data_IF_165099195012
#
_entry.id   IF_165099195012
#
_cell.length_a   1.000
_cell.length_b   1.000
_cell.length_c   1.000
_cell.angle_alpha   90.00
_cell.angle_beta   90.00
_cell.angle_gamma   90.00
#
_symmetry.space_group_name_H-M   'P 1'
#
loop_
_entity.id
_entity.type
_entity.pdbx_description
1 polymer ?
#
# COMPACT_ATOMS: atom_id res chain seq x y z
N UNK A 1 15.48 -35.09 -21.26
CA UNK A 1 15.53 -33.72 -20.53
C UNK A 1 14.10 -33.84 -19.80
N UNK A 2 13.95 -34.12 -18.71
CA UNK A 2 12.22 -33.08 -18.19
C UNK A 2 12.02 -31.86 -18.29
N UNK A 3 11.57 -31.46 -19.51
CA UNK A 3 10.54 -30.52 -19.12
C UNK A 3 9.83 -29.74 -18.71
N UNK A 4 10.47 -29.04 -17.78
CA UNK A 4 9.28 -28.50 -17.00
C UNK A 4 7.77 -27.86 -17.62
N UNK A 5 6.78 -28.60 -16.31
CA UNK A 5 5.78 -27.93 -17.20
C UNK A 5 5.23 -26.30 -17.03
N UNK A 6 4.19 -25.51 -17.66
CA UNK A 6 4.48 -24.72 -17.59
C UNK A 6 3.72 -23.80 -16.58
N UNK A 7 3.44 -24.78 -15.29
CA UNK A 7 2.94 -24.31 -14.09
C UNK A 7 4.03 -24.10 -13.11
N UNK A 8 5.19 -25.02 -13.70
CA UNK A 8 6.36 -25.05 -12.68
C UNK A 8 7.29 -23.73 -13.34
N UNK A 9 7.36 -24.16 -14.72
CA UNK A 9 7.86 -22.39 -15.22
C UNK A 9 7.43 -21.39 -14.54
N UNK A 10 5.78 -21.44 -14.20
CA UNK A 10 5.78 -20.02 -13.71
C UNK A 10 5.86 -20.17 -12.25
N UNK A 11 5.44 -20.56 -11.68
CA UNK A 11 6.15 -20.79 -10.37
C UNK A 11 7.61 -20.72 -10.15
N UNK A 12 8.11 -21.07 -10.38
CA UNK A 12 10.24 -20.50 -10.81
C UNK A 12 10.15 -19.30 -11.35
N UNK A 13 9.38 -18.91 -11.77
CA UNK A 13 9.64 -16.93 -12.41
C UNK A 13 9.19 -16.65 -11.07
N UNK A 14 7.75 -17.02 -10.62
CA UNK A 14 6.73 -16.15 -9.60
C UNK A 14 7.99 -16.36 -8.11
N UNK A 15 8.76 -17.77 -7.77
CA UNK A 15 9.63 -17.13 -6.19
C UNK A 15 11.24 -16.54 -6.67
N UNK A 16 11.29 -16.09 -8.15
CA UNK A 16 12.39 -15.17 -8.99
C UNK A 16 11.97 -14.14 -8.43
N UNK A 17 10.68 -13.60 -8.33
CA UNK A 17 10.29 -12.21 -8.21
C UNK A 17 10.41 -12.17 -6.59
N UNK A 18 10.08 -12.88 -6.20
CA UNK A 18 9.93 -12.80 -4.12
C UNK A 18 11.36 -12.84 -3.92
N UNK A 19 12.51 -14.04 -4.58
CA UNK A 19 13.59 -13.82 -4.36
C UNK A 19 14.16 -11.95 -4.56
N UNK A 20 14.09 -11.21 -6.01
CA UNK A 20 14.22 -10.39 -6.27
C UNK A 20 14.02 -9.02 -5.98
N UNK A 21 12.13 -9.58 -4.90
CA UNK A 21 12.45 -8.26 -4.29
C UNK A 21 13.24 -8.17 -2.91
N UNK A 22 14.10 -8.95 -2.48
CA UNK A 22 14.87 -9.31 -1.66
C UNK A 22 16.29 -8.42 -2.05
N UNK A 23 16.39 -8.65 -3.32
CA UNK A 23 17.33 -7.82 -4.14
C UNK A 23 17.84 -6.87 -4.32
N UNK A 24 16.61 -6.37 -4.62
CA UNK A 24 16.75 -4.72 -4.77
C UNK A 24 17.65 -3.68 -4.47
N UNK A 25 17.67 -3.98 -2.72
CA UNK A 25 18.88 -3.43 -2.46
C UNK A 25 20.63 -3.57 -2.95
N UNK A 26 20.62 -4.28 -3.19
CA UNK A 26 21.72 -5.05 -4.00
C UNK A 26 21.90 -4.37 -5.47
N UNK A 27 20.69 -4.32 -6.03
CA UNK A 27 20.61 -3.84 -7.27
C UNK A 27 20.84 -1.90 -7.17
N UNK A 28 20.32 -1.34 -6.08
CA UNK A 28 20.39 -0.01 -6.38
C UNK A 28 22.10 0.11 -5.92
N UNK A 29 22.84 -0.32 -4.51
CA UNK A 29 23.93 -0.56 -4.29
C UNK A 29 24.95 -0.47 -5.76
N UNK A 30 24.63 -1.89 -6.65
CA UNK A 30 25.44 -1.96 -7.93
C UNK A 30 25.33 -0.89 -8.73
N UNK A 31 24.19 -0.40 -9.06
CA UNK A 31 23.84 1.02 -9.78
C UNK A 31 25.07 2.02 -9.87
N UNK A 32 25.02 2.64 -8.24
CA UNK A 32 26.05 3.34 -7.73
C UNK A 32 27.43 3.39 -8.23
N UNK A 33 27.89 2.06 -8.99
CA UNK A 33 29.66 1.51 -9.19
C UNK A 33 29.58 2.31 -10.75
N UNK A 34 28.40 2.36 -11.53
CA UNK A 34 28.58 2.60 -12.92
C UNK A 34 28.36 4.27 -12.98
N UNK A 35 28.82 5.14 -13.88
CA UNK A 35 28.79 6.63 -14.32
C UNK A 35 27.41 6.94 -14.42
N UNK A 36 27.23 7.65 -13.80
CA UNK A 36 25.94 8.62 -13.64
C UNK A 36 25.27 9.19 -15.31
N UNK A 37 23.90 8.31 -15.58
CA UNK A 37 23.19 8.67 -16.51
C UNK A 37 23.41 7.76 -17.45
N UNK A 38 24.27 6.44 -17.08
CA UNK A 38 24.64 5.67 -17.98
C UNK A 38 23.77 4.18 -17.99
N UNK A 39 23.10 3.65 -19.44
CA UNK A 39 22.29 2.74 -19.10
C UNK A 39 22.30 1.84 -18.54
N UNK A 40 23.65 1.34 -18.28
CA UNK A 40 23.68 0.23 -16.69
C UNK A 40 23.07 0.21 -15.53
N UNK A 41 23.41 2.18 -14.89
CA UNK A 41 23.37 2.56 -14.25
C UNK A 41 21.05 3.03 -13.46
N UNK A 42 20.69 3.19 -15.18
CA UNK A 42 19.34 3.09 -14.93
C UNK A 42 18.49 1.71 -15.35
N UNK A 43 19.10 1.09 -15.77
CA UNK A 43 18.57 -0.09 -15.78
C UNK A 43 18.86 -1.15 -14.14
N UNK A 44 20.11 -1.16 -13.96
CA UNK A 44 20.08 -0.92 -12.40
C UNK A 44 19.43 -0.11 -10.82
N UNK A 45 18.81 0.62 -11.20
CA UNK A 45 17.91 1.31 -10.53
C UNK A 45 16.44 0.96 -10.68
N UNK A 46 16.27 0.58 -12.06
CA UNK A 46 15.11 -0.10 -12.61
C UNK A 46 14.72 -1.34 -11.60
N UNK A 47 15.60 -2.03 -11.81
CA UNK A 47 15.59 -3.17 -11.46
C UNK A 47 15.48 -3.39 -9.64
N UNK A 48 15.98 -2.32 -9.35
CA UNK A 48 16.09 -2.10 -7.95
C UNK A 48 14.70 -1.63 -7.74
N UNK A 49 13.27 -1.35 -8.09
CA UNK A 49 12.60 -0.51 -7.77
C UNK A 49 11.42 -2.15 -7.67
N UNK A 50 11.18 -2.20 -6.38
CA UNK A 50 10.26 -3.42 -6.23
C UNK A 50 8.88 -3.54 -7.09
N UNK A 51 8.39 -2.41 -7.30
CA UNK A 51 7.38 -2.14 -7.96
C UNK A 51 7.47 -2.74 -9.37
N UNK A 52 8.36 -3.11 -9.92
CA UNK A 52 8.87 -3.88 -11.39
C UNK A 52 8.84 -5.03 -11.03
N UNK A 53 9.04 -5.48 -10.10
CA UNK A 53 9.76 -7.21 -10.14
C UNK A 53 8.70 -8.29 -10.48
N UNK A 54 7.57 -8.42 -10.18
CA UNK A 54 6.49 -8.61 -10.79
C UNK A 54 6.16 -8.88 -12.02
N UNK A 55 6.10 -7.93 -12.83
CA UNK A 55 6.11 -7.55 -14.12
C UNK A 55 6.84 -7.89 -14.73
N UNK A 56 8.17 -7.73 -14.64
CA UNK A 56 9.82 -8.16 -15.07
C UNK A 56 9.45 -10.27 -15.29
N UNK A 57 9.54 -10.35 -14.24
CA UNK A 57 9.45 -11.70 -14.45
C UNK A 57 7.86 -12.55 -14.95
N UNK A 58 7.01 -11.78 -14.75
CA UNK A 58 5.81 -12.29 -15.77
C UNK A 58 5.89 -11.76 -17.33
N UNK A 59 6.89 -10.97 -17.85
CA UNK A 59 7.26 -10.58 -19.53
C UNK A 59 8.27 -11.86 -18.88
N UNK A 60 9.56 -12.23 -18.09
CA UNK A 60 10.31 -13.30 -18.52
C UNK A 60 9.54 -14.31 -19.04
N UNK A 61 8.44 -14.98 -18.16
CA UNK A 61 7.47 -16.09 -18.46
C UNK A 61 6.68 -16.24 -19.50
N UNK A 62 6.36 -14.86 -19.99
CA UNK A 62 5.64 -14.38 -21.45
C UNK A 62 6.65 -15.21 -22.54
N UNK A 63 7.96 -14.46 -22.35
CA UNK A 63 8.77 -15.30 -23.21
C UNK A 63 9.05 -16.32 -23.19
N UNK A 64 9.31 -16.86 -22.14
CA UNK A 64 9.30 -18.63 -22.15
C UNK A 64 8.28 -19.21 -23.09
N UNK A 65 7.03 -18.61 -22.58
CA UNK A 65 5.73 -19.28 -23.18
C UNK A 65 5.64 -19.24 -24.72
N UNK A 66 5.94 -17.84 -25.38
CA UNK A 66 6.11 -17.49 -26.75
C UNK A 66 7.24 -18.59 -27.60
N UNK A 67 8.66 -18.69 -26.52
CA UNK A 67 9.71 -19.45 -27.29
C UNK A 67 8.75 -20.90 -27.39
N UNK A 68 8.38 -21.83 -26.24
CA UNK A 68 7.68 -23.04 -26.03
C UNK A 68 6.70 -23.32 -26.93
N UNK A 69 5.69 -22.60 -27.28
CA UNK A 69 4.83 -22.80 -27.94
C UNK A 69 4.82 -21.74 -29.22
N UNK A 70 4.15 -20.66 -29.03
CA UNK A 70 4.07 -19.46 -29.90
C UNK A 70 3.76 -18.26 -28.98
N UNK A 71 4.14 -17.24 -29.73
CA UNK A 71 3.47 -15.91 -29.29
C UNK A 71 1.72 -15.91 -29.35
N UNK A 72 0.97 -16.33 -29.99
CA UNK A 72 -0.45 -16.39 -29.94
C UNK A 72 -0.57 -17.37 -28.36
N UNK A 73 -0.05 -18.51 -28.23
CA UNK A 73 -0.32 -18.92 -27.03
C UNK A 73 -0.16 -17.88 -26.23
N UNK A 74 1.06 -17.02 -26.04
CA UNK A 74 1.33 -16.22 -24.87
C UNK A 74 0.25 -14.99 -24.95
N UNK A 75 -0.62 -14.18 -25.80
CA UNK A 75 -1.52 -13.45 -26.16
C UNK A 75 -2.64 -14.26 -25.74
N UNK A 76 -2.72 -15.50 -26.05
CA UNK A 76 -4.39 -15.79 -25.55
C UNK A 76 -4.40 -16.16 -24.19
N UNK A 77 -2.84 -16.91 -23.43
CA UNK A 77 -3.28 -16.52 -21.78
C UNK A 77 -2.75 -14.94 -21.27
N UNK A 78 -2.60 -14.37 -21.88
CA UNK A 78 -2.76 -12.66 -21.40
C UNK A 78 -4.19 -12.00 -21.06
N UNK A 79 -4.86 -12.93 -22.47
CA UNK A 79 -5.98 -12.40 -22.31
C UNK A 79 -7.42 -13.19 -21.54
N UNK A 80 -6.78 -14.42 -20.67
CA UNK A 80 -7.33 -15.01 -19.61
C UNK A 80 -7.10 -14.38 -18.63
N UNK A 81 -6.34 -13.59 -18.47
CA UNK A 81 -5.89 -12.88 -16.86
C UNK A 81 -6.96 -12.10 -16.81
N UNK A 82 -7.29 -11.83 -15.28
CA UNK A 82 -7.99 -10.59 -15.24
C UNK A 82 -7.25 -9.25 -14.82
N UNK A 83 -7.04 -8.27 -15.70
CA UNK A 83 -6.19 -6.95 -15.12
C UNK A 83 -7.28 -6.03 -14.72
N UNK A 84 -8.54 -6.18 -14.23
CA UNK A 84 -9.50 -5.17 -13.87
C UNK A 84 -9.42 -4.76 -12.63
N UNK A 85 -8.43 -5.61 -11.39
CA UNK A 85 -8.06 -4.78 -10.50
C UNK A 85 -6.55 -4.12 -10.60
N UNK A 86 -5.80 -4.61 -11.08
CA UNK A 86 -4.44 -3.94 -11.41
C UNK A 86 -4.73 -2.25 -12.21
N UNK A 87 -5.46 -2.67 -12.97
CA UNK A 87 -5.77 -0.97 -14.31
C UNK A 87 -6.64 -0.52 -12.91
N UNK A 88 -7.68 -0.69 -12.07
CA UNK A 88 -8.81 0.05 -11.45
C UNK A 88 -7.59 0.56 -10.26
N UNK A 89 -6.49 -0.06 -9.97
CA UNK A 89 -5.60 0.50 -8.63
C UNK A 89 -4.50 1.73 -9.66
N UNK A 90 -4.51 1.56 -10.99
CA UNK A 90 -3.78 2.64 -11.55
C UNK A 90 -4.45 4.32 -11.56
N UNK A 91 -5.77 3.51 -11.49
CA UNK A 91 -6.75 4.83 -11.94
C UNK A 91 -7.05 5.61 -10.71
N UNK A 92 -7.10 5.06 -9.40
CA UNK A 92 -7.52 5.32 -8.71
C UNK A 92 -6.08 5.73 -7.72
N UNK A 93 -4.84 5.32 -7.40
CA UNK A 93 -4.15 5.90 -7.05
C UNK A 93 -3.58 7.44 -7.79
N UNK A 94 -3.92 7.29 -9.49
CA UNK A 94 -3.85 8.84 -9.93
C UNK A 94 -4.73 9.57 -9.61
N UNK A 95 -5.99 9.36 -9.39
CA UNK A 95 -6.92 10.14 -9.12
C UNK A 95 -6.54 11.07 -7.62
N UNK A 96 -6.19 10.12 -6.62
CA UNK A 96 -6.32 10.07 -5.07
C UNK A 96 -5.10 11.26 -5.23
N UNK A 97 -4.00 10.82 -5.53
CA UNK A 97 -2.82 11.72 -5.38
C UNK A 97 -2.56 13.02 -5.74
N UNK A 98 -3.96 13.46 -6.68
CA UNK A 98 -3.97 14.69 -6.82
C UNK A 98 -3.96 15.63 -6.09
N UNK A 99 -3.57 17.37 -5.93
CA UNK A 99 -3.67 18.46 -5.37
C UNK A 99 -4.99 18.26 -4.37
N UNK A 100 -5.79 18.69 -5.08
CA UNK A 100 -7.29 18.99 -4.40
C UNK A 100 -7.78 18.03 -3.82
N UNK A 101 -7.39 16.38 -3.78
CA UNK A 101 -7.47 15.50 -2.92
C UNK A 101 -6.44 15.78 -1.86
N UNK A 102 -5.28 15.79 -2.16
CA UNK A 102 -4.40 15.85 -0.81
C UNK A 102 -4.48 17.42 0.27
N UNK A 103 -5.27 18.20 -0.43
CA UNK A 103 -5.15 19.67 0.36
C UNK A 103 -6.59 19.28 1.17
N UNK A 104 -7.50 18.29 0.82
CA UNK A 104 -8.92 18.09 1.52
C UNK A 104 -8.34 17.34 2.57
N UNK A 105 -7.42 16.61 2.58
CA UNK A 105 -7.22 15.51 3.56
C UNK A 105 -6.05 16.36 4.61
N UNK A 106 -4.86 16.94 3.88
CA UNK A 106 -4.33 18.29 4.79
C UNK A 106 -5.46 19.13 5.69
N UNK A 107 -6.38 19.92 4.86
CA UNK A 107 -7.30 20.31 5.50
C UNK A 107 -8.16 19.74 6.82
N UNK A 108 -8.64 18.69 6.66
CA UNK A 108 -9.72 18.36 7.93
C UNK A 108 -8.54 17.73 8.89
N UNK A 109 -7.51 17.06 9.09
CA UNK A 109 -6.42 17.26 9.72
C UNK A 109 -5.88 18.58 10.59
N UNK A 110 -5.54 19.46 9.91
CA UNK A 110 -5.64 20.79 10.74
C UNK A 110 -6.60 21.28 11.29
N UNK A 111 -8.19 21.42 10.45
CA UNK A 111 -9.12 21.89 11.04
C UNK A 111 -9.20 21.47 12.34
N UNK A 112 -9.13 20.23 12.45
CA UNK A 112 -9.38 19.35 14.11
C UNK A 112 -8.35 19.88 15.30
N UNK A 113 -7.10 20.14 14.83
CA UNK A 113 -6.23 20.72 15.50
C UNK A 113 -6.14 22.04 16.20
N UNK A 114 -7.32 23.38 15.01
CA UNK A 114 -6.99 24.07 15.20
C UNK A 114 -8.63 24.52 16.00
N UNK A 115 -8.94 23.26 16.01
CA UNK A 115 -10.41 23.53 17.24
C UNK A 115 -9.96 23.59 18.72
N UNK A 116 -8.63 23.22 18.95
CA UNK A 116 -8.41 22.52 20.06
C UNK A 116 -7.39 24.04 21.01
N UNK A 117 -7.43 23.95 22.26
CA UNK A 117 -6.83 24.72 22.74
C UNK A 117 -4.69 24.86 22.68
N UNK A 118 -4.14 25.82 22.69
CA UNK A 118 -3.03 25.95 21.90
C UNK A 118 -1.56 24.94 22.92
N UNK A 119 -2.21 24.83 24.13
CA UNK A 119 -1.45 23.71 24.68
C UNK A 119 -1.69 22.36 24.65
N UNK A 120 -2.78 22.54 23.95
CA UNK A 120 -2.54 20.66 23.44
C UNK A 120 -2.81 20.37 22.14
N UNK A 121 -2.59 21.52 21.07
CA UNK A 121 -2.73 21.59 19.62
C UNK A 121 -1.76 20.55 19.05
N UNK A 122 -0.15 20.56 19.64
CA UNK A 122 1.22 19.52 19.20
C UNK A 122 0.04 18.19 19.30
N UNK A 123 -0.47 17.86 20.47
CA UNK A 123 -0.69 16.79 20.73
C UNK A 123 -2.17 16.63 19.90
N UNK A 124 -2.69 16.72 19.73
CA UNK A 124 -4.34 16.65 19.14
C UNK A 124 -3.70 16.92 17.72
N UNK A 125 -2.92 17.39 17.10
CA UNK A 125 -2.41 17.37 15.79
C UNK A 125 -1.53 16.18 15.34
N UNK A 126 -0.74 15.50 15.98
CA UNK A 126 -0.01 14.08 15.83
C UNK A 126 -0.91 13.07 16.47
N UNK A 127 -2.13 13.12 17.37
CA UNK A 127 -3.34 11.99 17.16
C UNK A 127 -3.59 12.06 16.14
N UNK A 128 -4.86 13.63 15.52
CA UNK A 128 -5.64 13.38 14.47
C UNK A 128 -4.94 12.46 12.63
N UNK A 129 -3.25 13.31 12.68
CA UNK A 129 -2.05 12.59 11.89
C UNK A 129 -2.03 11.32 11.85
N UNK A 130 -2.22 10.67 13.09
CA UNK A 130 -2.02 9.34 12.68
C UNK A 130 -3.20 8.40 13.01
N UNK A 131 -4.54 9.29 13.39
CA UNK A 131 -5.51 8.37 13.23
C UNK A 131 -6.47 9.03 12.39
N UNK A 132 -6.41 10.00 11.76
CA UNK A 132 -7.77 10.37 10.77
C UNK A 132 -6.84 9.43 9.27
N UNK A 133 -5.75 10.57 9.49
CA UNK A 133 -5.16 10.32 7.97
C UNK A 133 -5.18 8.39 7.64
N UNK A 134 -4.46 7.80 8.60
CA UNK A 134 -4.37 6.22 8.38
C UNK A 134 -6.31 5.67 7.78
N UNK A 135 -7.32 6.29 8.37
CA UNK A 135 -8.48 5.86 8.55
C UNK A 135 -8.84 6.70 6.78
N UNK A 136 -8.74 7.65 6.39
CA UNK A 136 -8.94 8.70 5.44
C UNK A 136 -8.44 7.46 4.00
N UNK A 137 -7.52 6.22 4.16
CA UNK A 137 -6.62 5.86 3.34
C UNK A 137 -7.58 4.39 2.71
N UNK A 138 -8.86 4.77 3.09
CA UNK A 138 -9.78 3.70 3.18
C UNK A 138 -10.85 4.71 1.95
N UNK A 139 -10.35 5.94 2.17
CA UNK A 139 -11.28 6.20 0.67
C UNK A 139 -10.24 7.25 -0.01
N UNK A 140 -9.30 7.67 0.30
CA UNK A 140 -8.39 8.04 -0.88
C UNK A 140 -6.86 7.06 -1.30
N UNK A 141 -6.98 6.12 -0.92
CA UNK A 141 -6.16 5.02 -1.10
C UNK A 141 -4.68 5.29 -0.35
N UNK A 142 -4.17 3.94 0.38
CA UNK A 142 -3.33 3.59 1.15
C UNK A 142 -2.22 4.63 0.86
N UNK A 143 -1.79 4.49 0.03
CA UNK A 143 -0.22 5.46 -0.44
C UNK A 143 -0.44 6.67 -0.33
N UNK A 144 -1.85 7.47 -0.91
CA UNK A 144 -1.90 8.91 -0.78
C UNK A 144 -2.05 9.52 0.78
N UNK A 145 -2.56 8.53 1.30
CA UNK A 145 -2.85 8.54 3.12
C UNK A 145 -1.37 8.75 3.80
N UNK A 146 -0.87 7.85 3.39
CA UNK A 146 0.75 7.44 3.54
C UNK A 146 1.79 8.82 3.68
N UNK A 147 1.73 9.15 1.95
CA UNK A 147 2.10 10.71 1.72
C UNK A 147 1.75 11.70 2.60
N UNK A 148 0.49 11.74 2.27
CA UNK A 148 -0.31 13.15 3.58
C UNK A 148 0.48 12.88 5.14
N UNK A 149 0.36 11.21 5.92
CA UNK A 149 0.65 11.46 7.08
C UNK A 149 1.98 11.80 6.98
N UNK A 150 3.05 11.32 6.48
CA UNK A 150 4.74 11.68 6.24
C UNK A 150 4.35 13.27 6.19
N UNK A 151 4.26 13.85 5.46
CA UNK A 151 4.04 15.40 5.02
C UNK A 151 3.75 15.73 6.42
N UNK A 152 2.79 15.62 7.27
CA UNK A 152 2.38 16.07 8.26
C UNK A 152 3.06 15.95 9.72
N UNK A 153 3.41 14.71 9.68
CA UNK A 153 4.45 14.22 10.68
C UNK A 153 6.45 14.64 10.58
N UNK A 154 6.79 14.65 9.19
CA UNK A 154 8.45 15.30 9.01
C UNK A 154 8.66 16.14 9.97
N UNK A 155 7.98 17.59 9.76
CA UNK A 155 7.91 18.67 10.85
C UNK A 155 8.09 18.40 12.15
N UNK A 156 7.22 17.62 12.83
CA UNK A 156 6.47 17.89 13.94
C UNK A 156 7.64 16.47 14.96
N UNK A 157 8.01 15.21 14.08
CA UNK A 157 9.01 14.38 14.72
C UNK A 157 10.04 13.88 13.97
N UNK A 158 10.21 14.15 12.69
CA UNK A 158 11.10 13.50 11.51
C UNK A 158 12.33 15.00 11.63
N UNK A 159 12.38 16.06 12.04
CA UNK A 159 13.32 17.02 12.09
C UNK A 159 14.30 16.75 13.15
N UNK A 160 15.77 17.44 13.24
CA UNK A 160 16.88 17.19 13.67
C UNK A 160 16.19 17.31 15.55
N UNK A 161 17.11 17.07 16.21
CA UNK A 161 16.78 17.09 17.40
C UNK A 161 15.84 16.04 18.25
N UNK A 162 15.39 15.00 17.73
CA UNK A 162 14.44 14.13 18.29
C UNK A 162 14.96 13.13 18.30
N UNK A 163 15.01 11.79 19.62
CA UNK A 163 15.38 10.68 19.76
C UNK A 163 15.06 9.73 18.32
N UNK A 164 15.58 8.55 18.56
CA UNK A 164 15.68 7.74 17.33
C UNK A 164 14.43 6.70 18.18
N UNK A 165 14.08 6.68 19.50
CA UNK A 165 13.11 5.78 20.21
C UNK A 165 11.92 6.21 19.19
N UNK A 166 11.65 7.56 19.38
CA UNK A 166 10.56 8.33 19.04
C UNK A 166 10.44 8.52 17.10
N UNK A 167 11.57 8.26 16.65
CA UNK A 167 11.35 8.34 15.17
C UNK A 167 11.12 6.90 14.76
N UNK A 168 11.31 5.51 15.23
CA UNK A 168 11.00 4.73 14.96
C UNK A 168 9.46 3.98 15.11
N UNK A 169 8.76 4.51 16.82
CA UNK A 169 8.31 3.94 17.41
C UNK A 169 6.72 4.55 16.18
N UNK A 170 6.74 5.99 16.01
CA UNK A 170 5.94 6.88 15.03
C UNK A 170 5.83 6.16 13.42
N UNK A 171 6.98 5.83 12.89
CA UNK A 171 7.20 5.48 11.68
C UNK A 171 6.82 3.93 11.89
N UNK A 172 7.01 3.11 12.72
CA UNK A 172 6.43 1.98 12.99
C UNK A 172 4.78 1.80 13.02
N UNK A 173 4.18 2.90 14.18
CA UNK A 173 2.86 2.77 13.80
C UNK A 173 2.50 3.29 13.11
N UNK A 174 2.89 3.86 12.21
CA UNK A 174 1.89 4.89 11.18
C UNK A 174 2.37 3.73 9.74
N UNK A 175 3.05 3.00 9.31
CA UNK A 175 3.32 1.87 8.64
C UNK A 175 2.04 0.46 8.89
N UNK A 176 2.00 0.59 10.04
CA UNK A 176 0.87 -0.37 10.56
C UNK A 176 -0.33 0.42 10.67
N UNK A 177 -0.76 1.41 11.29
CA UNK A 177 -1.55 1.77 10.89
C UNK A 177 -2.47 2.38 9.43
N UNK A 178 -1.82 2.46 8.68
CA UNK A 178 -1.98 2.49 7.18
C UNK A 178 -2.80 0.84 6.33
N UNK A 179 -1.62 0.05 7.11
CA UNK A 179 -2.17 -1.39 6.20
C UNK A 179 -3.68 -1.09 7.00
N UNK A 180 -3.73 -1.39 8.12
CA UNK A 180 -4.91 -1.72 8.57
C UNK A 180 -6.25 -1.01 8.80
N UNK A 181 -5.48 1.04 8.31
CA UNK A 181 -6.32 1.72 8.54
C UNK A 181 -7.38 2.05 7.06
N UNK A 182 -6.52 1.46 5.89
CA UNK A 182 -6.82 1.28 4.65
C UNK A 182 -8.15 0.00 4.47
N UNK A 183 -8.42 -0.69 5.46
CA UNK A 183 -9.64 -1.71 5.38
C UNK A 183 -10.83 -1.20 5.83
N UNK A 184 -11.44 -0.14 5.92
CA UNK A 184 -12.99 0.83 6.28
C UNK A 184 -13.57 0.47 4.85
N UNK A 185 -13.05 0.56 3.72
CA UNK A 185 -13.53 0.02 2.54
C UNK A 185 -13.17 -1.11 1.52
N UNK A 186 -14.16 -1.53 0.65
CA UNK A 186 -13.46 -2.52 -0.31
C UNK A 186 -12.42 -2.02 -1.61
N UNK A 187 -12.44 -1.15 -1.71
CA UNK A 187 -11.78 -0.21 -2.90
C UNK A 187 -10.38 0.17 -3.15
N UNK A 188 -9.70 0.66 -1.75
CA UNK A 188 -8.64 1.24 -1.19
C UNK A 188 -7.45 0.77 -1.21
N UNK A 189 -7.73 -0.21 -0.17
CA UNK A 189 -6.63 -1.26 0.41
C UNK A 189 -6.21 -2.17 -0.52
N UNK A 190 -4.76 -2.34 -1.37
CA UNK A 190 -4.90 -3.31 -2.53
C UNK A 190 -5.30 -4.34 -1.80
N UNK A 191 -4.65 -5.34 -0.60
CA UNK A 191 -5.27 -6.73 -0.14
C UNK A 191 -6.61 -7.22 -0.01
N UNK A 192 -7.12 -6.05 -0.15
CA UNK A 192 -8.69 -5.59 0.12
C UNK A 192 -9.09 -5.64 -1.27
N UNK A 193 -8.87 -5.41 -2.52
CA UNK A 193 -9.35 -5.15 -3.70
C UNK A 193 -8.75 -6.26 -4.26
N UNK A 194 -7.74 -7.07 -4.01
CA UNK A 194 -7.56 -8.62 -5.12
C UNK A 194 -8.52 -9.20 -4.42
N UNK A 195 -9.41 -9.38 -3.06
CA UNK A 195 -10.47 -10.17 -2.73
C UNK A 195 -12.04 -10.03 -3.16
N UNK A 196 -11.86 -8.26 -2.65
CA UNK A 196 -13.58 -8.07 -2.79
C UNK A 196 -14.12 -8.92 -4.07
N UNK A 197 -13.79 -8.51 -4.90
CA UNK A 197 -14.63 -9.39 -5.96
C UNK A 197 -14.88 -10.23 -6.20
N UNK A 198 -13.62 -11.45 -5.80
CA UNK A 198 -13.52 -12.66 -5.77
C UNK A 198 -14.56 -13.26 -4.72
N UNK A 199 -14.73 -12.73 -3.66
CA UNK A 199 -15.23 -13.23 -2.43
C UNK A 199 -17.03 -12.31 -2.46
N UNK A 200 -17.10 -11.54 -3.01
CA UNK A 200 -18.49 -10.83 -2.89
C UNK A 200 -18.38 -10.00 -1.94
N UNK A 201 -17.09 -9.05 -1.16
CA UNK A 201 -16.88 -8.07 0.02
C UNK A 201 -17.45 -6.99 -0.31
N UNK A 202 -18.40 -6.18 -0.12
CA UNK A 202 -18.59 -5.28 -0.12
C UNK A 202 -18.61 -4.03 0.77
N UNK A 203 -18.56 -2.60 0.71
CA UNK A 203 -18.67 -1.93 2.25
C UNK A 203 -19.14 -2.46 3.21
N UNK A 204 -20.69 -2.57 3.25
CA UNK A 204 -20.94 -3.25 4.51
C UNK A 204 -19.94 -4.25 4.94
N UNK A 205 -20.14 -5.42 4.17
CA UNK A 205 -18.93 -6.11 5.18
C UNK A 205 -17.89 -5.87 5.76
N UNK A 206 -17.27 -4.89 4.80
CA UNK A 206 -15.96 -4.25 5.16
C UNK A 206 -15.82 -3.86 6.50
N UNK A 207 -17.07 -2.92 6.69
CA UNK A 207 -17.47 -1.88 7.70
C UNK A 207 -18.11 -2.97 9.07
N UNK A 208 -18.34 -3.96 8.79
CA UNK A 208 -18.83 -4.59 9.92
C UNK A 208 -18.06 -5.62 10.38
N UNK A 209 -16.74 -6.39 9.52
CA UNK A 209 -16.11 -7.01 9.85
C UNK A 209 -14.29 -6.71 9.88
N UNK A 210 -14.13 -6.08 9.47
CA UNK A 210 -13.19 -5.35 10.00
C UNK A 210 -12.58 -3.50 10.05
N UNK A 211 -13.34 -2.40 9.58
CA UNK A 211 -13.66 -1.31 9.58
C UNK A 211 -14.12 -0.51 10.81
N UNK A 212 -14.79 -0.87 12.11
CA UNK A 212 -14.66 -0.94 13.23
C UNK A 212 -13.77 -1.01 14.41
N UNK A 213 -13.37 -2.46 13.69
CA UNK A 213 -12.02 -2.89 14.72
C UNK A 213 -10.87 -2.66 14.20
N UNK A 214 -10.43 -2.12 13.14
CA UNK A 214 -9.28 -1.54 12.66
C UNK A 214 -8.86 -0.14 12.79
N UNK A 215 -10.22 0.64 12.71
CA UNK A 215 -10.46 2.19 13.71
C UNK A 215 -9.89 2.26 14.93
N UNK A 216 -10.47 1.26 16.00
CA UNK A 216 -10.49 1.35 17.66
C UNK A 216 -8.74 0.83 17.82
N UNK A 217 -7.71 0.08 16.39
CA UNK A 217 -6.91 0.02 16.81
C UNK A 217 -5.73 0.65 16.07
N UNK A 218 -6.37 1.28 14.84
CA UNK A 218 -5.27 2.62 14.48
C UNK A 218 -5.58 3.72 15.79
N UNK A 219 -6.26 3.84 16.91
CA UNK A 219 -6.69 4.66 17.67
C UNK A 219 -6.01 4.52 19.18
N UNK A 220 -5.86 2.93 19.30
CA UNK A 220 -4.91 2.35 20.44
C UNK A 220 -3.54 2.72 20.12
N UNK A 221 -3.52 2.17 19.35
CA UNK A 221 -2.15 2.44 18.60
C UNK A 221 -1.75 3.77 18.68
N UNK A 222 -1.73 4.94 18.12
CA UNK A 222 -1.33 6.01 17.95
C UNK A 222 -1.75 7.04 19.19
N UNK A 223 -2.97 6.50 20.52
CA UNK A 223 -2.91 6.85 21.69
C UNK A 223 -1.52 6.15 22.04
N UNK A 224 -0.76 5.00 22.22
CA UNK A 224 -0.02 4.42 23.17
C UNK A 224 1.42 4.72 22.65
N UNK A 225 1.50 5.23 20.87
CA UNK A 225 2.74 5.56 20.72
C UNK A 225 3.20 7.49 21.33
N UNK A 226 1.77 8.05 21.58
CA UNK A 226 2.35 9.35 22.14
C UNK A 226 2.07 9.29 23.53
N UNK A 227 1.69 8.50 24.11
CA UNK A 227 1.67 8.50 25.60
C UNK A 227 3.02 7.94 26.07
N UNK A 228 3.83 7.00 25.43
CA UNK A 228 5.09 6.97 25.19
C UNK A 228 6.20 7.87 25.50
N UNK A 229 5.79 8.58 24.27
CA UNK A 229 6.40 9.65 23.62
C UNK A 229 5.92 11.18 24.69
N UNK A 230 4.97 11.23 25.18
CA UNK A 230 3.92 12.61 25.93
C UNK A 230 5.28 13.89 25.58
N UNK A 231 6.11 13.76 26.79
CA UNK A 231 7.54 14.75 26.26
C UNK A 231 7.49 15.46 25.45
N UNK A 232 8.41 14.18 24.64
CA UNK A 232 8.77 14.65 23.74
C UNK A 232 7.82 15.52 22.03
N UNK A 233 6.31 14.45 22.43
CA UNK A 233 5.51 15.44 21.59
C UNK A 233 5.13 16.60 21.57
N UNK A 234 4.69 17.03 22.84
CA UNK A 234 3.87 18.06 23.15
C UNK A 234 5.48 19.42 23.03
N UNK A 235 6.32 19.39 22.96
CA UNK A 235 7.71 20.21 22.52
C UNK A 235 8.10 20.39 21.76
N UNK A 236 7.26 20.17 20.73
CA UNK A 236 7.05 19.69 18.90
C UNK A 236 6.31 20.91 18.78
N UNK A 237 7.06 21.98 18.03
CA UNK A 237 6.48 22.96 17.55
C UNK A 237 5.30 22.82 16.18
N UNK A 238 4.64 23.33 16.37
CA UNK A 238 3.41 23.28 15.11
C UNK A 238 3.83 23.43 13.44
N UNK A 239 3.90 23.02 12.51
CA UNK A 239 4.13 23.67 11.24
C UNK A 239 3.42 24.38 11.02
N UNK A 240 3.98 25.96 10.75
CA UNK A 240 3.58 27.00 10.38
C UNK A 240 2.71 26.96 8.78
N UNK A 241 1.46 26.15 8.77
CA UNK A 241 0.39 26.44 7.77
C UNK A 241 1.05 28.02 7.06
N UNK A 242 1.84 27.93 5.99
CA UNK A 242 1.98 29.02 5.61
C UNK A 242 1.13 29.17 4.38
N UNK A 243 0.29 30.29 4.45
CA UNK A 243 -1.61 30.49 3.95
C UNK A 243 -1.02 29.98 2.05
N UNK A 244 -1.05 29.07 2.33
CA UNK A 244 -1.23 28.30 0.96
C UNK A 244 -2.88 28.56 0.22
N UNK A 245 -2.84 29.08 -0.95
CA UNK A 245 -4.14 29.58 -1.47
C UNK A 245 -5.00 28.33 -1.26
N UNK A 246 -6.26 28.66 -0.63
CA UNK A 246 -7.29 27.62 -0.11
C UNK A 246 -8.04 27.25 -1.34
N UNK A 247 -7.59 25.63 -1.67
CA UNK A 247 -8.13 25.09 -2.83
C UNK A 247 -9.62 25.51 -2.70
N UNK A 248 -9.88 25.63 -3.35
CA UNK A 248 -11.79 25.90 -4.36
C UNK A 248 -12.31 25.21 -4.47
N UNK A 249 -13.67 24.70 -2.82
CA UNK A 249 -14.56 23.68 -2.72
C UNK A 249 -15.09 22.80 -4.25
N UNK A 250 -15.17 23.63 -4.69
CA UNK A 250 -15.73 23.31 -6.40
C UNK A 250 -14.56 22.01 -7.06
N UNK A 251 -13.70 22.42 -6.64
CA UNK A 251 -12.46 22.13 -7.13
C UNK A 251 -12.68 20.58 -6.94
N UNK A 252 -12.00 20.65 -5.02
CA UNK A 252 -11.88 19.07 -4.56
C UNK A 252 -13.28 18.13 -4.92
N UNK A 253 -14.47 18.83 -4.89
CA UNK A 253 -15.83 18.60 -4.90
C UNK A 253 -16.16 17.55 -6.29
N UNK A 254 -15.55 18.11 -7.31
CA UNK A 254 -15.07 17.87 -8.91
C UNK A 254 -13.90 16.35 -8.77
N UNK A 255 -13.18 16.52 -8.27
CA UNK A 255 -12.35 15.39 -8.21
C UNK A 255 -12.93 14.24 -7.25
N UNK A 256 -14.05 14.22 -5.83
CA UNK A 256 -14.26 13.05 -5.21
C UNK A 256 -15.29 12.89 -6.28
N UNK A 257 -16.07 13.58 -6.89
CA UNK A 257 -16.99 13.33 -7.59
C UNK A 257 -16.90 12.09 -8.56
N UNK A 258 -15.40 12.20 -9.39
CA UNK A 258 -15.19 11.70 -10.50
C UNK A 258 -14.47 10.28 -9.39
N UNK A 259 -13.65 10.82 -8.39
CA UNK A 259 -13.58 9.09 -7.56
C UNK A 259 -14.71 8.51 -7.28
N UNK A 260 -15.76 8.75 -7.08
CA UNK A 260 -16.82 8.23 -6.18
C UNK A 260 -17.48 6.78 -7.92
N UNK A 261 -17.33 8.09 -9.00
CA UNK A 261 -17.83 7.07 -10.09
C UNK A 261 -17.15 6.22 -10.45
N UNK A 262 -15.47 6.22 -10.07
CA UNK A 262 -14.71 5.30 -10.67
C UNK A 262 -15.38 4.10 -9.72
N UNK A 263 -14.97 4.23 -8.63
CA UNK A 263 -15.30 3.54 -7.49
C UNK A 263 -16.70 2.68 -7.84
N UNK A 264 -17.63 3.30 -7.89
CA UNK A 264 -19.21 2.63 -8.03
C UNK A 264 -18.78 1.38 -9.08
N UNK A 265 -18.05 1.69 -10.41
CA UNK A 265 -18.50 1.29 -11.09
C UNK A 265 -16.83 -0.09 -11.27
N UNK A 266 -16.02 -0.01 -10.12
CA UNK A 266 -14.65 -0.93 -10.13
C UNK A 266 -14.42 -2.28 -10.82
N UNK A 267 -15.97 -2.72 -10.96
CA UNK A 267 -15.83 -4.33 -11.72
C UNK A 267 -15.56 -3.70 -13.24
N UNK A 268 -15.61 -2.77 -13.54
CA UNK A 268 -15.89 -2.50 -15.33
C UNK A 268 -14.67 -1.48 -15.60
N UNK A 269 -13.41 -1.75 -16.22
CA UNK A 269 -12.59 -1.80 -17.09
C UNK A 269 -13.27 -0.58 -18.03
N UNK A 270 -14.22 -1.35 -18.75
CA UNK A 270 -14.99 -0.06 -19.61
C UNK A 270 -15.83 0.88 -19.40
N UNK A 271 -15.83 1.01 -18.38
CA UNK A 271 -16.08 2.21 -17.48
C UNK A 271 -15.17 2.81 -17.14
N UNK A 272 -14.89 2.82 -16.29
CA UNK A 272 -13.67 3.42 -15.08
C UNK A 272 -12.58 4.34 -16.10
N UNK A 273 -11.54 3.35 -16.92
CA UNK A 273 -10.62 3.72 -17.85
C UNK A 273 -11.29 5.35 -18.45
N UNK A 274 -12.85 4.98 -19.43
CA UNK A 274 -12.92 6.39 -20.21
C UNK A 274 -12.97 7.50 -19.40
N UNK A 275 -13.40 6.95 -18.12
CA UNK A 275 -13.69 8.06 -16.98
C UNK A 275 -12.78 8.57 -16.51
N UNK A 276 -11.47 7.92 -16.31
CA UNK A 276 -10.25 8.42 -16.27
C UNK A 276 -9.66 9.31 -17.01
N UNK A 277 -9.86 9.07 -18.62
CA UNK A 277 -9.33 9.59 -19.77
C UNK A 277 -10.02 11.10 -19.83
N UNK A 278 -11.60 11.53 -19.19
CA UNK A 278 -12.16 12.29 -19.29
C UNK A 278 -11.76 12.79 -17.69
N UNK A 279 -11.38 12.47 -16.77
CA UNK A 279 -10.49 12.79 -15.45
C UNK A 279 -9.06 13.67 -16.37
N UNK A 280 -8.55 13.06 -16.75
CA UNK A 280 -7.39 13.69 -17.08
C UNK A 280 -7.73 14.84 -17.99
N UNK A 281 -8.43 14.68 -18.98
CA UNK A 281 -8.95 15.99 -19.44
C UNK A 281 -9.31 17.48 -18.66
N UNK A 282 -9.94 16.80 -17.28
CA UNK A 282 -10.38 17.73 -16.00
C UNK A 282 -9.21 18.45 -15.72
N UNK A 283 -8.14 17.72 -15.21
CA UNK A 283 -7.11 18.00 -14.93
C UNK A 283 -5.93 19.16 -15.85
N UNK A 284 -6.11 18.77 -16.76
CA UNK A 284 -5.74 19.50 -17.72
C UNK A 284 -6.37 21.22 -17.76
N UNK A 285 -7.46 21.21 -18.17
CA UNK A 285 -8.51 22.30 -18.19
C UNK A 285 -8.21 23.24 -16.73
N UNK A 286 -7.91 22.22 -15.56
CA UNK A 286 -7.89 22.74 -14.43
C UNK A 286 -6.50 23.14 -13.64
N UNK A 287 -5.53 23.09 -14.61
CA UNK A 287 -3.79 23.08 -14.79
C UNK A 287 -3.60 23.92 -13.51
N UNK A 288 -3.89 25.24 -13.11
CA UNK A 288 -3.57 25.94 -12.39
C UNK A 288 -3.75 26.31 -10.79
N UNK A 289 -4.71 24.65 -10.42
CA UNK A 289 -5.01 23.91 -9.55
C UNK A 289 -4.81 22.85 -9.61
N UNK A 290 -4.11 22.07 -10.31
CA UNK A 290 -2.82 20.99 -10.05
C UNK A 290 -1.21 20.70 -9.83
N UNK A 291 -1.31 20.04 -9.48
CA UNK A 291 0.21 19.31 -9.44
C UNK A 291 0.43 18.12 -10.68
N UNK A 292 1.77 17.84 -10.99
CA UNK A 292 2.00 16.91 -11.75
C UNK A 292 1.52 15.80 -11.25
N UNK A 293 0.71 15.12 -12.01
CA UNK A 293 0.05 13.92 -12.01
C UNK A 293 1.12 12.51 -12.01
N UNK A 294 1.12 11.91 -10.65
CA UNK A 294 1.95 10.56 -9.95
C UNK A 294 1.61 9.54 -10.94
N UNK A 295 1.24 9.91 -12.37
CA UNK A 295 1.15 8.93 -13.23
C UNK A 295 2.32 7.62 -13.31
N UNK A 296 3.24 7.88 -13.08
CA UNK A 296 4.58 7.50 -13.03
C UNK A 296 4.00 5.94 -11.71
N UNK A 297 4.09 6.55 -11.24
CA UNK A 297 4.16 5.89 -9.51
C UNK A 297 3.19 4.86 -9.56
N UNK A 298 1.79 4.97 -9.68
CA UNK A 298 0.68 4.70 -10.24
C UNK A 298 0.48 3.49 -11.21
N UNK A 299 1.64 3.98 -11.95
CA UNK A 299 1.65 2.81 -13.05
C UNK A 299 2.88 1.57 -12.92
N UNK A 300 3.47 2.15 -12.02
CA UNK A 300 4.27 0.64 -11.54
C UNK A 300 3.68 -0.42 -9.96
N UNK A 301 2.74 0.53 -9.36
CA UNK A 301 2.21 -0.61 -9.00
C UNK A 301 0.82 -1.11 -9.67
N UNK A 302 0.45 -0.52 -10.37
CA UNK A 302 -0.65 -1.74 -11.45
C UNK A 302 0.11 -2.61 -12.49
N UNK A 303 1.64 -2.10 -12.70
CA UNK A 303 2.70 -3.56 -13.32
C UNK A 303 2.88 -4.31 -12.34
N UNK A 304 3.16 -4.15 -10.73
CA UNK A 304 3.44 -4.90 -10.36
C UNK A 304 2.11 -6.03 -10.35
N UNK A 305 1.31 -5.59 -9.45
CA UNK A 305 -0.28 -6.20 -9.94
C UNK A 305 -0.35 -6.95 -10.95
N UNK A 306 0.05 -6.52 -12.28
CA UNK A 306 -0.82 -6.92 -13.55
C UNK A 306 0.16 -8.26 -13.62
N UNK A 307 1.88 -8.21 -12.86
CA UNK A 307 2.64 -9.23 -13.38
C UNK A 307 2.26 -10.19 -11.85
N UNK A 308 1.88 -9.60 -10.58
CA UNK A 308 1.22 -10.58 -10.06
C UNK A 308 -0.06 -11.18 -9.88
N UNK A 309 -0.72 -11.01 -11.04
CA UNK A 309 -1.93 -11.68 -11.63
C UNK A 309 -1.53 -12.94 -12.69
N UNK A 310 -0.75 -12.23 -13.65
CA UNK A 310 -0.47 -12.92 -14.53
C UNK A 310 0.57 -14.32 -14.30
N UNK A 311 1.76 -14.18 -13.07
CA UNK A 311 2.29 -15.09 -12.55
C UNK A 311 1.27 -15.88 -11.61
N UNK A 312 0.65 -15.35 -10.61
CA UNK A 312 0.08 -15.95 -9.26
C UNK A 312 -1.08 -16.93 -10.32
N UNK A 313 -1.84 -16.70 -11.24
CA UNK A 313 -3.19 -17.66 -11.79
C UNK A 313 -2.44 -19.39 -12.02
N UNK A 314 -1.23 -19.34 -12.15
CA UNK A 314 -0.56 -20.33 -12.28
C UNK A 314 -0.31 -21.16 -10.81
N UNK A 315 -0.12 -20.41 -9.82
CA UNK A 315 0.59 -21.28 -8.55
C UNK A 315 -0.83 -22.12 -7.71
N UNK A 316 -1.64 -22.43 -8.03
CA UNK A 316 -2.85 -22.72 -7.18
C UNK A 316 -2.81 -24.47 -7.38
N UNK A 317 -1.89 -25.28 -7.92
CA UNK A 317 -1.43 -26.66 -7.79
C UNK A 317 -0.73 -27.16 -6.71
N UNK A 318 0.54 -25.89 -5.55
CA UNK A 318 0.92 -25.92 -4.69
C UNK A 318 -0.14 -25.19 -3.21
N UNK A 319 -0.57 -23.87 -3.90
CA UNK A 319 -0.74 -23.38 -2.39
C UNK A 319 -2.05 -24.01 -1.81
N UNK A 320 -3.12 -24.55 -3.04
CA UNK A 320 -4.25 -24.86 -2.42
C UNK A 320 -4.12 -26.62 -1.20
N UNK A 321 -3.44 -27.26 -1.53
CA UNK A 321 -2.90 -28.03 -0.35
C UNK A 321 -2.56 -27.23 1.03
N UNK A 322 -1.69 -26.34 0.43
CA UNK A 322 -1.11 -26.20 1.61
C UNK A 322 -2.29 -24.83 2.54
N UNK A 323 -3.16 -23.89 1.89
CA UNK A 323 -3.60 -23.19 2.81
C UNK A 323 -4.81 -24.26 3.07
N UNK A 324 -5.47 -24.91 2.26
CA UNK A 324 -6.70 -25.76 2.71
C UNK A 324 -6.24 -27.01 4.14
N UNK A 325 -4.82 -26.92 4.31
CA UNK A 325 -4.78 -27.71 5.19
C UNK A 325 -4.77 -27.33 7.10
N UNK A 326 -4.29 -25.98 6.53
CA UNK A 326 -4.00 -24.38 8.00
C UNK A 326 -5.53 -24.68 8.84
N UNK A 327 -5.41 -24.69 10.10
CA UNK A 327 -6.09 -24.03 10.84
C UNK A 327 -6.61 -23.08 10.74
N UNK A 328 -7.66 -22.28 11.62
CA UNK A 328 -7.66 -20.68 11.33
C UNK A 328 -6.93 -19.72 11.94
N UNK A 329 -6.42 -19.99 12.58
CA UNK A 329 -4.74 -19.84 13.87
C UNK A 329 -3.70 -19.76 13.39
N UNK A 330 -3.54 -21.08 12.50
CA UNK A 330 -1.97 -20.96 11.79
C UNK A 330 -2.35 -20.15 10.27
N UNK A 331 -3.46 -20.02 9.48
CA UNK A 331 -3.52 -19.75 8.69
C UNK A 331 -3.34 -17.78 8.96
N UNK A 332 -3.66 -17.21 9.93
CA UNK A 332 -3.83 -16.00 10.79
C UNK A 332 -2.19 -15.77 10.84
N UNK A 333 -1.65 -16.42 11.89
CA UNK A 333 -0.48 -16.16 12.51
C UNK A 333 0.55 -16.38 10.63
N UNK A 334 0.41 -17.15 9.99
CA UNK A 334 1.07 -18.04 8.88
C UNK A 334 0.92 -16.51 7.81
N UNK A 335 -0.04 -15.83 7.97
CA UNK A 335 -0.63 -14.34 7.01
C UNK A 335 0.31 -14.00 7.63
N UNK A 336 0.28 -13.01 8.82
CA UNK A 336 0.80 -11.99 9.19
C UNK A 336 2.49 -12.12 9.47
N UNK A 337 3.29 -13.50 9.39
CA UNK A 337 4.69 -13.86 9.33
C UNK A 337 5.04 -13.72 7.99
N UNK A 338 4.11 -14.08 6.66
CA UNK A 338 4.65 -14.24 5.52
C UNK A 338 4.51 -12.64 4.94
N UNK A 339 3.51 -11.95 5.43
CA UNK A 339 3.65 -10.88 4.74
C UNK A 339 4.25 -9.41 4.90
N UNK A 340 5.30 -9.98 6.42
CA UNK A 340 6.85 -9.14 6.89
C UNK A 340 8.44 -9.72 5.61
N UNK A 341 7.65 -10.66 4.74
CA UNK A 341 8.36 -11.48 3.83
C UNK A 341 8.44 -10.76 2.50
N UNK A 342 6.23 -10.72 2.08
CA UNK A 342 5.94 -10.60 1.08
C UNK A 342 5.17 -9.30 1.20
N UNK A 343 4.78 -9.07 -0.01
CA UNK A 343 3.51 -7.90 0.01
C UNK A 343 2.15 -8.58 0.39
N UNK A 344 1.27 -8.12 1.10
CA UNK A 344 0.37 -8.10 1.64
C UNK A 344 -0.75 -8.44 0.44
N UNK A 345 -1.13 -7.87 -0.74
CA UNK A 345 -1.59 -7.96 -1.61
C UNK A 345 -1.64 -8.70 -2.67
N UNK A 346 0.04 -9.66 -2.42
CA UNK A 346 0.47 -11.01 -3.20
C UNK A 346 -0.30 -12.42 -2.25
N UNK A 347 0.08 -12.18 -1.05
CA UNK A 347 -0.65 -12.73 -0.42
C UNK A 347 -2.06 -13.08 -0.35
N UNK A 348 -2.88 -12.26 -0.32
CA UNK A 348 -4.45 -12.42 -0.30
C UNK A 348 -4.69 -12.49 -1.59
N UNK A 349 -4.05 -12.15 -3.08
CA UNK A 349 -4.60 -12.73 -4.37
C UNK A 349 -4.79 -14.08 -3.97
N UNK A 350 -3.28 -14.51 -3.55
CA UNK A 350 -3.01 -16.08 -3.76
C UNK A 350 -4.06 -16.77 -2.57
N UNK A 351 -4.73 -16.25 -1.73
CA UNK A 351 -5.93 -16.95 -1.43
C UNK A 351 -6.84 -16.82 -2.34
N UNK A 352 -7.11 -16.08 -2.97
CA UNK A 352 -8.23 -15.92 -4.10
C UNK A 352 -8.35 -17.68 -5.04
N UNK A 353 -7.07 -18.41 -4.87
CA UNK A 353 -6.61 -19.13 -6.10
C UNK A 353 -7.49 -20.50 -4.91
N UNK A 354 -8.02 -20.57 -4.03
CA UNK A 354 -8.04 -21.55 -2.94
C UNK A 354 -9.75 -21.93 -3.09
N UNK A 355 -10.49 -22.31 -3.96
CA UNK A 355 -11.52 -22.79 -3.96
C UNK A 355 -12.26 -23.50 -2.72
N UNK A 356 -13.34 -23.24 -2.11
CA UNK A 356 -14.16 -23.45 -1.07
C UNK A 356 -13.28 -23.48 0.47
N UNK A 357 -12.45 -21.95 0.28
CA UNK A 357 -12.27 -21.54 1.70
C UNK A 357 -13.25 -20.82 2.54
N UNK A 358 -13.44 -21.73 3.72
CA UNK A 358 -14.67 -21.43 4.21
C UNK A 358 -14.58 -19.50 4.82
N UNK A 359 -15.53 -18.93 5.29
CA UNK A 359 -15.81 -17.47 5.20
C UNK A 359 -14.46 -17.33 6.41
N UNK A 360 -14.56 -17.61 7.39
CA UNK A 360 -13.40 -17.79 8.82
C UNK A 360 -12.04 -17.81 8.47
N UNK A 361 -11.98 -18.65 7.21
CA UNK A 361 -10.27 -18.79 6.56
C UNK A 361 -9.97 -18.02 5.58
N UNK A 362 -11.19 -17.33 4.90
CA UNK A 362 -11.02 -16.22 3.95
C UNK A 362 -10.87 -14.71 5.21
N UNK A 363 -11.42 -14.57 5.76
CA UNK A 363 -11.56 -13.86 6.86
C UNK A 363 -9.90 -13.64 8.10
N UNK A 364 -9.60 -14.29 8.43
CA UNK A 364 -8.33 -15.00 9.05
C UNK A 364 -6.53 -14.45 8.43
N UNK A 365 -7.48 -14.97 6.74
CA UNK A 365 -6.06 -14.95 5.30
C UNK A 365 -5.98 -13.44 5.29
N UNK A 366 -7.00 -12.65 5.76
CA UNK A 366 -7.03 -11.00 5.36
C UNK A 366 -6.47 -10.39 6.27
N UNK A 367 -7.13 -10.98 7.42
CA UNK A 367 -6.73 -9.75 8.68
C UNK A 367 -4.86 -10.25 9.12
N UNK A 368 -4.72 -11.50 8.88
CA UNK A 368 -3.00 -11.30 9.41
C UNK A 368 -2.13 -10.78 7.77
N UNK A 369 -2.75 -10.75 6.98
CA UNK A 369 -2.28 -9.88 6.10
C UNK A 369 -2.11 -8.81 5.73
N UNK A 370 -3.32 -7.54 6.41
CA UNK A 370 -3.40 -6.26 6.94
C UNK A 370 -2.51 -6.15 8.03
N UNK A 371 -2.48 -6.89 9.08
CA UNK A 371 -2.11 -7.03 10.38
C UNK A 371 -0.27 -6.61 9.97
N UNK A 372 -0.07 -7.59 9.23
CA UNK A 372 1.74 -7.59 8.89
C UNK A 372 1.97 -6.54 8.16
N UNK A 373 1.35 -5.77 7.52
CA UNK A 373 1.91 -4.97 6.43
C UNK A 373 2.44 -3.88 7.22
N UNK A 374 2.34 -3.82 8.49
CA UNK A 374 3.66 -2.55 8.75
C UNK A 374 4.91 -3.08 9.11
N UNK A 375 5.05 -4.17 9.03
CA UNK A 375 6.49 -4.95 9.46
C UNK A 375 7.45 -4.33 9.05
N UNK A 376 7.67 -4.42 7.51
CA UNK A 376 8.87 -4.41 7.33
C UNK A 376 8.28 -3.65 6.16
N UNK A 377 9.41 -2.79 5.22
CA UNK A 377 9.62 -1.88 3.93
C UNK A 377 8.83 -2.74 2.73
N UNK A 378 8.85 -3.77 2.55
CA UNK A 378 7.98 -5.02 1.54
C UNK A 378 7.10 -4.91 1.81
N UNK A 379 6.37 -5.16 3.60
CA UNK A 379 5.09 -5.69 3.80
C UNK A 379 4.00 -5.36 3.44
N UNK A 380 3.90 -4.01 2.42
CA UNK A 380 2.98 -3.05 1.82
C UNK A 380 3.54 -1.93 0.99
N UNK A 381 2.58 -2.17 -0.11
CA UNK A 381 2.77 -1.16 -1.45
C UNK A 381 3.28 0.59 -0.97
N UNK A 382 2.57 0.87 0.35
CA UNK A 382 2.87 2.43 0.76
C UNK A 382 4.09 2.35 1.75
N UNK A 383 4.96 1.91 1.88
CA UNK A 383 5.76 1.71 3.22
C UNK A 383 7.01 1.59 2.71
N UNK A 384 7.39 1.67 1.47
CA UNK A 384 8.54 2.41 0.41
C UNK A 384 8.16 4.23 0.82
N UNK A 385 7.38 4.54 0.51
CA UNK A 385 6.99 6.08 -0.02
C UNK A 385 7.15 6.74 1.49
N UNK A 386 6.86 6.53 3.04
CA UNK A 386 7.02 7.08 4.02
C UNK A 386 8.27 6.85 4.27
N UNK A 387 8.95 5.89 3.57
CA UNK A 387 10.25 5.80 4.19
C UNK A 387 11.12 6.71 3.23
N UNK A 388 10.95 6.90 2.26
CA UNK A 388 11.59 7.77 1.11
C UNK A 388 11.36 9.26 1.52
N UNK A 389 10.00 9.68 2.10
CA UNK A 389 9.82 11.21 2.68
C UNK A 389 10.31 11.28 3.85
N UNK A 390 10.73 10.13 4.97
CA UNK A 390 11.07 10.70 6.22
C UNK A 390 12.30 9.91 6.29
N UNK A 391 13.24 9.43 5.91
CA UNK A 391 14.55 8.74 5.94
C UNK A 391 15.78 9.94 6.15
N UNK A 392 15.22 11.18 5.91
CA UNK A 392 16.14 12.51 6.52
C UNK A 392 16.27 12.39 7.68
N UNK A 393 15.16 12.65 8.41
CA UNK A 393 14.90 12.50 9.72
C UNK A 393 15.64 11.35 10.94
N UNK A 394 16.50 10.46 9.71
CA UNK A 394 17.24 9.13 10.49
C UNK A 394 18.94 9.59 10.24
N UNK A 395 19.55 8.68 11.15
CA UNK A 395 21.19 8.83 10.96
C UNK A 395 21.74 8.34 9.91
N UNK A 396 22.54 9.30 9.14
CA UNK A 396 23.16 8.69 7.61
C UNK A 396 21.68 8.60 6.32
N UNK A 397 20.72 9.36 6.01
CA UNK A 397 19.64 9.29 6.25
C UNK A 397 18.82 7.64 5.42
N UNK A 398 19.19 6.87 6.47
CA UNK A 398 18.64 5.65 6.13
C UNK A 398 17.77 5.36 7.34
N UNK A 399 16.69 4.03 6.89
CA UNK A 399 16.33 3.51 7.87
C UNK A 399 16.67 1.52 8.32
N UNK A 400 17.18 1.64 9.57
CA UNK A 400 17.84 0.21 9.77
C UNK A 400 16.25 -0.54 9.63
N UNK A 401 16.16 -1.90 8.76
CA UNK A 401 15.62 -2.45 8.67
C UNK A 401 15.20 -3.22 10.41
N UNK A 402 16.21 -3.41 10.60
CA UNK A 402 15.91 -4.40 12.19
C UNK A 402 15.03 -3.76 13.16
N UNK A 403 15.92 -2.31 13.38
CA UNK A 403 14.85 -1.06 14.36
C UNK A 403 13.65 -0.64 14.01
N UNK A 404 13.23 -1.18 12.57
CA UNK A 404 11.71 -0.77 12.22
C UNK A 404 11.12 -1.85 12.78
N UNK A 405 11.48 -3.39 12.19
CA UNK A 405 10.75 -4.38 12.73
C UNK A 405 10.72 -5.04 13.67
N UNK A 406 11.77 -4.48 14.96
CA UNK A 406 10.96 -4.42 16.61
C UNK A 406 10.48 -3.59 17.00
N UNK A 407 10.23 -1.96 16.22
CA UNK A 407 9.70 -1.42 16.78
C UNK A 407 8.03 -1.77 16.29
N UNK A 408 7.87 -1.96 14.91
CA UNK A 408 6.67 -2.40 14.42
C UNK A 408 5.82 -3.70 15.65
N UNK A 409 6.20 -4.47 15.99
CA UNK A 409 6.07 -5.62 17.06
C UNK A 409 4.91 -5.25 17.27
N UNK A 410 4.95 -4.28 18.48
CA UNK A 410 4.12 -4.28 19.23
C UNK A 410 2.54 -3.63 18.51
N UNK A 411 2.61 -2.60 18.02
CA UNK A 411 1.48 -1.76 17.25
C UNK A 411 0.99 -3.49 16.17
N UNK A 412 1.76 -4.50 15.82
CA UNK A 412 1.02 -5.23 15.11
C UNK A 412 0.33 -6.41 16.01
N UNK A 413 1.20 -6.52 16.96
CA UNK A 413 0.49 -7.86 17.75
C UNK A 413 -1.07 -7.18 18.16
N UNK A 414 -0.87 -5.59 18.84
CA UNK A 414 -2.27 -5.07 18.91
C UNK A 414 -3.26 -4.80 17.82
N UNK A 415 -2.81 -4.95 16.51
CA UNK A 415 -3.61 -5.29 15.22
C UNK A 415 -3.76 -6.59 15.25
N UNK A 416 -3.44 -7.52 14.83
CA UNK A 416 -3.47 -9.06 15.47
C UNK A 416 -4.89 -9.43 16.58
N UNK A 417 -4.30 -8.44 17.95
CA UNK A 417 -5.40 -8.94 18.76
C UNK A 417 -6.68 -8.57 18.73
N UNK A 418 -6.52 -6.73 17.86
CA UNK A 418 -8.33 -6.16 17.56
C UNK A 418 -8.71 -7.00 16.48
N UNK A 419 -8.10 -7.68 15.26
CA UNK A 419 -8.58 -8.10 14.65
C UNK A 419 -9.22 -9.91 14.80
N UNK A 420 -8.47 -10.26 15.88
CA UNK A 420 -8.67 -11.81 16.01
C UNK A 420 -9.95 -11.99 17.35
N UNK A 421 -10.30 -11.14 18.06
CA UNK A 421 -11.03 -11.29 19.35
C UNK A 421 -11.97 -10.13 19.66
N UNK A 422 -12.17 -8.88 18.89
CA UNK A 422 -13.27 -7.90 18.51
C UNK A 422 -13.97 -8.68 16.96
#
# INVERSE_FOLDING_TARGET
MTTFSIEQVATICFAGAVVHTFLTKVFARLADRFPEGSLAENLLHYLAEVEVVFGLWAAAFLGYLSYVKDISAAVRYLESVNFTEPAFVFVIMAMASTKPVMAACEGLVSGFSSLMPRAAQSAVYFLTAMIVTPLLGSFVTEPAAMVVAALLLQPLVFERNRSATLRYSVLAVLLVNISIGGTLTHFAAPPVIMVSKAWGWDLEFMLMNFGWKCAIVVAINAVLVYLLNFKEIRQCSLPKFSGKAKMPLWMTASHVLFMAAVVSYHGSMAFFVPLFLLFLGWTDVTREHQSPLKLRESLLVAFFLGGLVTLGQLQRWWIEPIVSSLAPLQLFIGATALTAVTDNAALTYLGTLVPGLSDVSKYVLVAGAVAGGGLTVIANAPNPIAIGLLKSGFSGHSVSPLSLLLAAIIPTILACLGLWYL
#
